data_IF_958735105231
#
_entry.id   IF_958735105231
#
_cell.length_a   1.000
_cell.length_b   1.000
_cell.length_c   1.000
_cell.angle_alpha   90.00
_cell.angle_beta   90.00
_cell.angle_gamma   90.00
#
_symmetry.space_group_name_H-M   'P 1'
#
loop_
_entity.id
_entity.type
_entity.pdbx_description
1 polymer ?
#
# COMPACT_ATOMS: atom_id res chain seq x y z
N UNK A 1 19.34 -1.72 4.70
CA UNK A 1 18.10 -1.69 3.95
C UNK A 1 16.90 -2.74 4.21
N UNK A 2 16.74 -3.54 5.31
CA UNK A 2 16.21 -4.38 5.97
C UNK A 2 14.71 -3.53 6.74
N UNK A 3 14.97 -2.08 7.09
CA UNK A 3 14.12 -1.89 7.96
C UNK A 3 12.51 -1.60 7.30
N UNK A 4 12.07 -1.97 6.01
CA UNK A 4 11.10 -2.02 5.27
C UNK A 4 10.53 -2.91 4.63
N UNK A 5 11.18 -4.30 5.05
CA UNK A 5 11.09 -5.65 4.02
C UNK A 5 9.58 -6.27 4.91
N UNK A 6 8.88 -6.09 4.44
CA UNK A 6 7.66 -7.08 5.08
C UNK A 6 7.33 -8.26 4.36
N UNK A 7 7.71 -9.28 5.04
CA UNK A 7 7.84 -10.75 4.87
C UNK A 7 6.40 -10.83 4.55
N UNK A 8 5.61 -11.60 3.27
CA UNK A 8 4.34 -11.78 2.60
C UNK A 8 4.26 -13.61 2.57
N UNK A 9 4.92 -14.38 3.58
CA UNK A 9 4.81 -15.82 3.51
C UNK A 9 3.50 -16.29 3.32
N UNK A 10 3.10 -17.70 2.62
CA UNK A 10 1.77 -18.02 2.45
C UNK A 10 2.18 -19.16 3.37
N UNK A 11 1.22 -19.63 4.32
CA UNK A 11 1.90 -20.87 4.47
C UNK A 11 0.57 -22.24 4.03
N UNK A 12 1.42 -23.90 4.28
CA UNK A 12 1.34 -24.54 3.42
C UNK A 12 -0.74 -24.85 4.15
N UNK A 13 -1.33 -24.59 2.38
CA UNK A 13 -2.84 -24.50 2.81
C UNK A 13 -3.07 -25.65 1.54
N UNK A 14 -4.69 -26.23 2.14
CA UNK A 14 -5.05 -27.30 0.73
C UNK A 14 -5.42 -26.15 -0.49
N UNK A 15 -4.85 -26.38 -1.74
CA UNK A 15 -5.37 -25.35 -2.74
C UNK A 15 -6.41 -26.01 -3.30
N UNK A 16 -6.60 -27.19 -3.34
CA UNK A 16 -8.55 -27.35 -3.58
C UNK A 16 -9.52 -26.98 -2.88
N UNK A 17 -9.49 -26.66 -2.02
CA UNK A 17 -10.48 -25.81 -0.61
C UNK A 17 -10.10 -24.33 -1.15
N UNK A 18 -8.75 -23.40 -1.24
CA UNK A 18 -8.54 -22.28 -1.48
C UNK A 18 -9.06 -22.14 -3.09
N UNK A 19 -9.36 -23.02 -4.02
CA UNK A 19 -9.35 -22.45 -5.33
C UNK A 19 -11.22 -22.67 -5.24
N UNK A 20 -12.10 -23.34 -4.57
CA UNK A 20 -13.37 -23.15 -4.40
C UNK A 20 -13.54 -22.51 -3.67
N UNK A 21 -13.27 -21.76 -2.64
CA UNK A 21 -13.28 -20.45 -1.77
C UNK A 21 -13.35 -19.32 -2.62
N UNK A 22 -12.31 -18.88 -3.55
CA UNK A 22 -11.56 -18.23 -4.80
C UNK A 22 -13.38 -17.95 -5.66
N UNK A 23 -13.43 -19.20 -6.04
CA UNK A 23 -14.21 -19.27 -7.21
C UNK A 23 -15.47 -18.35 -6.43
N UNK A 24 -16.79 -19.28 -5.48
CA UNK A 24 -17.36 -18.57 -4.67
C UNK A 24 -17.35 -17.02 -4.57
N UNK A 25 -15.87 -16.86 -3.83
CA UNK A 25 -15.95 -14.93 -3.89
C UNK A 25 -16.06 -14.76 -4.76
N UNK A 26 -15.66 -15.46 -6.42
CA UNK A 26 -15.69 -14.36 -7.67
C UNK A 26 -17.07 -14.15 -8.16
N UNK A 27 -17.99 -15.27 -8.27
CA UNK A 27 -19.35 -15.34 -7.54
C UNK A 27 -19.99 -14.08 -7.33
N UNK A 28 -19.83 -14.05 -5.39
CA UNK A 28 -20.21 -13.02 -5.40
C UNK A 28 -19.64 -11.34 -5.45
N UNK A 29 -18.63 -11.27 -5.58
CA UNK A 29 -18.26 -9.89 -6.75
C UNK A 29 -18.94 -9.82 -7.73
N UNK A 30 -18.98 -11.08 -8.83
CA UNK A 30 -20.06 -10.89 -9.82
C UNK A 30 -21.16 -9.74 -9.61
N UNK A 31 -22.14 -10.89 -8.36
CA UNK A 31 -23.67 -10.29 -8.05
C UNK A 31 -23.32 -8.86 -7.03
N UNK A 32 -22.00 -8.47 -6.90
CA UNK A 32 -22.16 -7.02 -6.08
C UNK A 32 -21.83 -6.29 -7.05
N UNK A 33 -22.86 -4.54 -7.31
CA UNK A 33 -22.66 -3.82 -7.81
C UNK A 33 -21.94 -2.69 -7.56
N UNK A 34 -21.15 -2.83 -6.43
CA UNK A 34 -20.48 -2.12 -5.68
C UNK A 34 -18.68 -2.18 -6.34
N UNK A 35 -18.54 -1.25 -6.75
CA UNK A 35 -16.57 -1.10 -7.18
C UNK A 35 -15.98 -0.36 -6.38
N UNK A 36 -16.69 0.13 -5.60
CA UNK A 36 -15.89 1.82 -4.49
C UNK A 36 -14.41 1.00 -4.27
N UNK A 37 -14.55 0.10 -4.10
CA UNK A 37 -12.65 -0.38 -3.42
C UNK A 37 -12.33 -0.04 -4.43
N UNK A 38 -12.35 0.02 -5.94
CA UNK A 38 -11.10 -0.23 -6.59
C UNK A 38 -11.12 1.67 -6.91
N UNK A 39 -11.98 2.84 -6.60
CA UNK A 39 -11.41 3.91 -6.61
C UNK A 39 -11.03 4.35 -5.31
N UNK A 40 -11.64 3.61 -4.08
CA UNK A 40 -10.53 3.74 -3.17
C UNK A 40 -8.94 3.13 -3.19
N UNK A 41 -9.10 2.00 -3.46
CA UNK A 41 -7.60 1.67 -3.97
C UNK A 41 -6.85 2.57 -4.41
N UNK A 42 -7.36 3.09 -5.59
CA UNK A 42 -6.65 4.13 -6.91
C UNK A 42 -6.47 5.74 -6.08
N UNK A 43 -7.21 6.30 -5.08
CA UNK A 43 -6.92 7.20 -3.91
C UNK A 43 -6.44 6.87 -3.04
N UNK A 44 -6.27 5.70 -2.95
CA UNK A 44 -4.66 5.36 -1.37
C UNK A 44 -3.52 6.21 -1.52
N UNK A 45 -2.84 6.35 -0.41
CA UNK A 45 -1.92 7.37 -0.47
C UNK A 45 -0.44 6.48 -1.10
N UNK A 46 0.22 7.14 -2.26
CA UNK A 46 0.86 6.34 -3.04
C UNK A 46 2.09 5.88 -2.20
N UNK A 47 2.63 4.67 -2.54
CA UNK A 47 3.81 4.26 -1.69
C UNK A 47 5.01 5.71 -2.14
N UNK A 48 6.05 6.16 -1.27
CA UNK A 48 6.51 7.31 -1.71
C UNK A 48 7.68 6.67 -2.35
N UNK A 49 7.85 7.39 -3.63
CA UNK A 49 8.84 7.43 -4.71
C UNK A 49 10.12 7.63 -4.62
N UNK A 50 10.19 8.86 -3.39
CA UNK A 50 11.53 9.55 -3.31
C UNK A 50 12.56 8.58 -2.71
N UNK A 51 13.62 9.18 -3.37
CA UNK A 51 15.16 8.17 -2.77
C UNK A 51 15.13 8.47 -2.21
N UNK A 52 15.48 7.55 -1.42
CA UNK A 52 16.01 7.37 0.07
C UNK A 52 17.17 8.78 0.11
N UNK A 53 17.13 9.93 1.23
CA UNK A 53 17.51 11.20 1.14
C UNK A 53 17.68 12.27 0.74
N UNK A 54 16.52 12.16 -0.35
CA UNK A 54 15.94 13.26 -1.23
C UNK A 54 14.89 14.04 -0.27
N UNK A 55 15.62 16.03 -0.21
CA UNK A 55 15.37 16.54 0.13
C UNK A 55 14.04 17.31 -0.54
N UNK A 56 13.14 17.90 -0.27
CA UNK A 56 12.31 18.56 -1.13
C UNK A 56 11.74 19.53 -0.09
N UNK A 57 11.28 21.15 -0.65
CA UNK A 57 10.59 22.17 -0.01
C UNK A 57 9.41 21.71 -0.34
N UNK A 58 8.05 21.95 0.54
CA UNK A 58 7.10 21.85 0.06
C UNK A 58 6.57 23.33 -0.56
N UNK A 59 4.93 23.54 -0.42
CA UNK A 59 4.57 24.33 -0.95
C UNK A 59 4.79 25.88 -0.06
N UNK A 60 4.81 25.16 1.11
CA UNK A 60 4.87 26.38 2.37
C UNK A 60 6.05 26.76 2.46
N UNK A 61 6.92 26.42 1.56
CA UNK A 61 8.86 26.53 1.66
C UNK A 61 9.56 25.71 2.90
N UNK A 62 8.90 24.74 3.63
CA UNK A 62 9.31 23.71 4.75
C UNK A 62 10.11 22.86 4.01
N UNK A 63 11.83 22.55 4.67
CA UNK A 63 12.42 21.12 4.14
C UNK A 63 11.55 20.11 4.82
N UNK A 64 11.12 19.46 4.09
CA UNK A 64 10.93 17.96 3.87
C UNK A 64 11.94 17.16 3.81
N UNK A 65 11.50 15.87 4.22
CA UNK A 65 11.74 14.75 4.21
C UNK A 65 11.13 13.90 3.11
N UNK A 66 11.40 12.61 2.90
CA UNK A 66 11.25 11.44 1.99
C UNK A 66 9.49 11.26 2.35
N UNK A 67 9.12 11.19 3.15
CA UNK A 67 7.66 11.33 3.88
C UNK A 67 6.58 12.17 4.12
N UNK A 68 7.72 13.71 3.21
CA UNK A 68 6.58 14.78 3.47
C UNK A 68 6.84 15.29 4.77
N UNK A 69 7.77 14.80 5.78
CA UNK A 69 7.38 15.57 7.04
C UNK A 69 8.68 16.49 7.02
N UNK A 70 8.06 17.36 8.36
CA UNK A 70 9.09 18.42 8.67
C UNK A 70 10.68 18.38 9.01
N UNK A 71 11.72 18.51 8.61
CA UNK A 71 12.76 18.13 8.80
C UNK A 71 12.87 18.48 10.40
N UNK A 72 12.87 17.71 11.26
CA UNK A 72 13.22 18.27 12.95
C UNK A 72 14.78 17.90 12.61
N UNK A 73 15.44 18.93 13.81
CA UNK A 73 16.90 18.53 14.60
C UNK A 73 17.41 17.99 14.91
N UNK A 74 18.21 16.56 14.44
CA UNK A 74 18.73 15.39 14.83
C UNK A 74 19.12 16.20 16.46
N UNK A 75 18.99 15.77 17.17
CA UNK A 75 19.44 16.20 18.92
C UNK A 75 20.90 14.80 19.12
#
# INVERSE_FOLDING_TARGET
TEAMSRSYGTPDIDEDDLEAELDALGDELLLDDDSSYLDEASSAPAILEGTPGERSTNRDGVLVDEFGLPQIPAS
#
